data_IF_097324392399
#
_entry.id   IF_097324392399
#
_cell.length_a   1.000
_cell.length_b   1.000
_cell.length_c   1.000
_cell.angle_alpha   90.00
_cell.angle_beta   90.00
_cell.angle_gamma   90.00
#
_symmetry.space_group_name_H-M   'P 1'
#
loop_
_entity.id
_entity.type
_entity.pdbx_description
1 polymer ?
#
# COMPACT_ATOMS: atom_id res chain seq x y z
N UNK A 1 0.43 72.77 9.19
CA UNK A 1 1.00 71.57 8.12
C UNK A 1 -0.03 71.14 7.27
N UNK A 2 -0.09 71.57 6.04
CA UNK A 2 -0.97 70.88 5.19
C UNK A 2 -0.79 69.37 4.72
N UNK A 3 -2.35 68.85 5.16
CA UNK A 3 -2.32 67.04 4.98
C UNK A 3 -3.06 67.01 3.58
N UNK A 4 -1.83 66.85 2.78
CA UNK A 4 -2.42 66.58 1.19
C UNK A 4 -3.04 65.02 1.18
N UNK A 5 -4.47 65.67 1.29
CA UNK A 5 -5.42 64.46 0.60
C UNK A 5 -5.06 63.62 -0.82
N UNK A 6 -3.82 62.67 -0.44
CA UNK A 6 -3.71 61.93 -1.65
C UNK A 6 -5.33 61.06 -1.87
N UNK A 7 -5.15 60.96 -3.07
CA UNK A 7 -6.71 60.92 -3.36
C UNK A 7 -6.50 59.38 -3.43
N UNK A 8 -8.51 59.10 -2.57
CA UNK A 8 -8.50 57.35 -2.57
C UNK A 8 -8.39 57.25 -4.21
N UNK A 9 -7.26 56.33 -4.22
CA UNK A 9 -6.57 55.60 -5.66
C UNK A 9 -7.50 54.72 -5.32
N UNK A 10 -8.64 54.62 -6.70
CA UNK A 10 -9.46 54.10 -7.56
C UNK A 10 -9.03 52.57 -7.60
N UNK A 11 -7.52 52.47 -7.99
CA UNK A 11 -6.73 51.68 -7.98
C UNK A 11 -6.59 50.33 -7.22
N UNK A 12 -7.42 50.60 -5.67
CA UNK A 12 -6.77 50.33 -4.56
C UNK A 12 -8.06 49.25 -4.43
N UNK A 13 -8.96 49.57 -4.88
CA UNK A 13 -10.70 49.21 -4.39
C UNK A 13 -11.38 49.35 -3.39
N UNK A 14 -10.84 50.75 -2.82
CA UNK A 14 -11.30 51.12 -1.81
C UNK A 14 -10.67 50.84 -0.38
N UNK A 15 -8.92 49.79 -0.53
CA UNK A 15 -8.34 49.98 0.84
C UNK A 15 -7.51 51.11 0.68
N UNK A 16 -7.29 51.57 2.01
CA UNK A 16 -6.50 52.48 2.66
C UNK A 16 -4.95 52.36 3.29
N UNK A 17 -4.01 52.42 2.50
CA UNK A 17 -2.53 51.90 3.55
C UNK A 17 -2.45 52.83 4.78
N UNK A 18 -3.28 53.87 4.99
CA UNK A 18 -3.42 54.25 6.41
C UNK A 18 -3.52 53.26 7.15
N UNK A 19 -4.81 52.39 6.84
CA UNK A 19 -5.26 51.63 7.97
C UNK A 19 -4.57 50.14 8.21
N UNK A 20 -3.32 49.90 7.84
CA UNK A 20 -2.15 49.64 8.38
C UNK A 20 -0.75 50.13 9.26
N UNK A 21 -0.45 49.83 10.22
CA UNK A 21 0.69 50.02 11.51
C UNK A 21 2.16 50.91 10.14
N UNK A 22 2.00 51.66 10.52
CA UNK A 22 2.91 52.67 9.70
C UNK A 22 4.06 51.90 8.97
N UNK A 23 4.56 51.20 10.09
CA UNK A 23 6.33 50.03 9.55
C UNK A 23 6.05 49.37 8.78
N UNK A 24 5.01 49.30 8.01
CA UNK A 24 4.73 48.31 6.89
C UNK A 24 3.55 49.10 5.83
N UNK A 25 3.48 49.88 5.64
CA UNK A 25 3.07 50.85 4.64
C UNK A 25 3.81 50.59 3.37
N UNK A 26 4.93 51.27 3.41
CA UNK A 26 5.69 51.10 2.34
C UNK A 26 5.68 49.65 1.59
N UNK A 27 6.07 48.42 2.36
CA UNK A 27 6.43 47.08 1.80
C UNK A 27 4.84 46.86 1.74
N UNK A 28 3.78 47.18 1.84
CA UNK A 28 2.53 47.27 1.26
C UNK A 28 2.05 47.40 0.20
N UNK A 29 2.97 48.89 -0.01
CA UNK A 29 2.51 49.28 -1.45
C UNK A 29 3.56 48.89 -2.12
N UNK A 30 4.57 48.78 -1.84
CA UNK A 30 5.78 48.20 -2.68
C UNK A 30 5.23 46.84 -3.53
N UNK A 31 4.82 46.26 -2.40
CA UNK A 31 3.94 44.40 -3.05
C UNK A 31 2.91 44.67 -4.36
N UNK A 32 2.01 45.92 -3.56
CA UNK A 32 0.57 45.98 -4.37
C UNK A 32 1.01 46.47 -5.54
N UNK A 33 1.96 47.18 -5.95
CA UNK A 33 2.20 48.03 -7.09
C UNK A 33 2.96 47.09 -7.82
N UNK A 34 3.80 46.05 -7.21
CA UNK A 34 4.26 45.50 -8.32
C UNK A 34 3.23 44.04 -8.55
N UNK A 35 2.63 43.92 -7.92
CA UNK A 35 1.42 42.74 -8.08
C UNK A 35 0.38 43.37 -9.53
N UNK A 36 0.25 44.77 -9.41
CA UNK A 36 -0.68 45.52 -10.46
C UNK A 36 0.65 45.64 -11.48
N UNK A 37 1.53 46.10 -11.69
CA UNK A 37 3.08 46.24 -12.54
C UNK A 37 2.98 44.41 -13.40
N UNK A 38 2.91 43.80 -12.71
CA UNK A 38 3.20 42.38 -13.31
C UNK A 38 1.38 41.69 -13.59
N UNK A 39 0.70 42.55 -13.65
CA UNK A 39 -0.93 41.80 -13.61
C UNK A 39 -1.68 40.66 -13.13
N UNK A 40 -1.04 40.49 -12.13
CA UNK A 40 -1.38 39.36 -11.20
C UNK A 40 -3.09 39.77 -10.47
N UNK A 41 -3.13 41.05 -10.37
CA UNK A 41 -4.57 41.69 -9.75
C UNK A 41 -4.28 42.91 -10.62
N UNK A 42 -5.57 43.61 -10.76
CA UNK A 42 -6.05 44.71 -12.05
C UNK A 42 -7.48 44.04 -12.24
N UNK A 43 -7.81 45.42 -13.21
CA UNK A 43 -9.42 45.17 -13.58
C UNK A 43 -9.55 43.99 -14.67
N UNK A 44 -8.34 43.37 -15.53
CA UNK A 44 -8.30 41.94 -15.93
C UNK A 44 -8.74 40.60 -15.52
N UNK A 45 -8.22 40.74 -14.21
CA UNK A 45 -8.96 39.71 -13.48
C UNK A 45 -9.42 40.09 -11.89
N UNK A 46 -10.55 40.71 -12.33
CA UNK A 46 -11.66 41.13 -11.34
C UNK A 46 -11.88 40.14 -10.37
N UNK A 47 -12.29 39.05 -9.99
CA UNK A 47 -12.24 38.23 -9.06
C UNK A 47 -11.61 37.91 -8.11
N UNK A 48 -10.44 38.08 -9.02
CA UNK A 48 -8.99 37.52 -7.76
C UNK A 48 -8.80 38.87 -7.12
N UNK A 49 -8.46 39.88 -8.21
CA UNK A 49 -8.35 41.58 -7.29
C UNK A 49 -9.59 41.85 -6.38
N UNK A 50 -10.50 41.37 -6.43
CA UNK A 50 -12.10 41.36 -5.79
C UNK A 50 -11.71 40.90 -4.48
N UNK A 51 -11.40 39.31 -4.05
CA UNK A 51 -11.27 38.45 -3.34
C UNK A 51 -9.51 39.14 -2.40
N UNK A 52 -8.71 39.31 -3.49
CA UNK A 52 -7.40 40.00 -2.76
C UNK A 52 -7.60 41.26 -2.18
N UNK A 53 -8.11 42.20 -2.33
CA UNK A 53 -8.61 44.02 -1.55
C UNK A 53 -9.25 43.52 -0.46
N UNK A 54 -10.52 42.37 -0.60
CA UNK A 54 -11.39 41.67 0.64
C UNK A 54 -11.13 41.50 1.64
N UNK A 55 -10.12 40.96 1.51
CA UNK A 55 -9.01 40.01 2.40
C UNK A 55 -8.31 41.38 3.02
N UNK A 56 -7.71 42.16 2.28
CA UNK A 56 -6.74 43.32 3.14
C UNK A 56 -7.88 44.40 4.01
N UNK A 57 -9.25 44.55 3.55
CA UNK A 57 -10.12 45.72 4.37
C UNK A 57 -10.74 44.92 5.51
N UNK A 58 -10.61 43.81 5.30
CA UNK A 58 -11.33 42.89 6.80
C UNK A 58 -10.27 43.04 7.28
N UNK A 59 -8.93 42.93 7.15
CA UNK A 59 -8.00 43.05 8.76
C UNK A 59 -7.95 44.61 8.95
N UNK A 60 -8.58 45.20 8.03
CA UNK A 60 -8.89 46.97 9.17
C UNK A 60 -9.26 46.90 10.42
N UNK A 61 -9.87 45.84 11.18
CA UNK A 61 -10.55 45.82 12.36
C UNK A 61 -10.44 45.38 13.67
N UNK A 62 -8.94 44.83 13.45
CA UNK A 62 -8.32 44.15 14.25
C UNK A 62 -7.21 43.63 13.97
N UNK A 63 -6.06 43.76 14.92
CA UNK A 63 -4.43 43.57 14.84
C UNK A 63 -3.69 42.19 13.66
N UNK A 64 -3.82 42.51 12.07
CA UNK A 64 -3.97 41.64 11.23
C UNK A 64 -2.99 42.04 10.26
N UNK A 65 -2.07 42.99 10.91
CA UNK A 65 -0.77 43.41 10.25
C UNK A 65 -0.04 42.13 9.46
N UNK A 66 0.33 41.66 10.87
CA UNK A 66 1.25 40.34 10.85
C UNK A 66 0.51 39.44 9.53
N UNK A 67 -0.99 39.12 9.94
CA UNK A 67 -1.29 37.78 9.00
C UNK A 67 -1.20 38.82 7.47
N UNK A 68 -1.22 39.74 7.65
CA UNK A 68 -1.69 40.43 5.71
C UNK A 68 0.22 40.62 5.36
N UNK A 69 1.25 40.68 6.49
CA UNK A 69 2.44 40.85 5.87
C UNK A 69 2.96 39.35 5.62
N UNK A 70 2.04 37.96 6.23
CA UNK A 70 2.52 36.87 5.64
C UNK A 70 2.13 36.33 4.17
N UNK A 71 0.95 37.08 4.51
CA UNK A 71 -0.27 36.64 3.15
C UNK A 71 0.82 37.26 2.03
N UNK A 72 0.78 38.64 2.25
CA UNK A 72 1.82 39.10 0.64
C UNK A 72 3.04 38.52 0.65
N UNK A 73 3.81 38.08 1.54
CA UNK A 73 5.17 37.03 1.91
C UNK A 73 5.09 36.05 0.92
N UNK A 74 3.55 35.51 1.05
CA UNK A 74 3.67 34.05 0.62
C UNK A 74 3.27 34.43 -1.11
N UNK A 75 3.12 35.81 -1.59
CA UNK A 75 2.84 35.53 -3.01
C UNK A 75 4.53 35.71 -3.78
N UNK A 76 4.91 34.76 -4.01
CA UNK A 76 5.86 34.51 -4.63
C UNK A 76 6.07 33.48 -6.16
N UNK A 77 6.87 33.65 -6.81
CA UNK A 77 6.50 32.77 -8.01
C UNK A 77 6.51 31.47 -7.97
N UNK A 78 6.28 30.77 -6.74
CA UNK A 78 6.09 29.17 -6.89
C UNK A 78 4.24 29.17 -6.39
N UNK A 79 4.02 30.76 -5.98
CA UNK A 79 2.57 30.92 -6.01
C UNK A 79 1.70 31.71 -6.92
N UNK A 80 2.55 31.86 -7.52
CA UNK A 80 1.97 32.87 -9.09
C UNK A 80 0.78 32.25 -10.04
N UNK A 81 0.83 30.95 -9.98
CA UNK A 81 -0.21 29.96 -10.69
C UNK A 81 -1.53 30.39 -10.21
N UNK A 82 -1.86 30.36 -8.38
CA UNK A 82 -2.95 30.49 -7.68
C UNK A 82 -3.65 31.76 -8.70
N UNK A 83 -3.34 32.84 -9.05
CA UNK A 83 -3.77 33.74 -9.99
C UNK A 83 -4.46 33.71 -11.00
N UNK A 84 -3.38 32.55 -11.57
CA UNK A 84 -4.47 32.13 -13.13
C UNK A 84 -5.75 31.26 -12.83
N UNK A 85 -6.27 30.98 -11.47
CA UNK A 85 -7.48 29.93 -11.02
C UNK A 85 -8.31 30.53 -9.99
N UNK A 86 -9.06 31.61 -9.94
CA UNK A 86 -9.61 32.52 -9.31
C UNK A 86 -10.51 31.50 -8.48
N UNK A 87 -11.20 30.61 -8.81
CA UNK A 87 -12.01 30.17 -7.49
C UNK A 87 -10.89 29.16 -6.70
N UNK A 88 -9.26 28.84 -6.67
CA UNK A 88 -8.85 28.31 -5.61
C UNK A 88 -8.00 29.34 -5.46
N UNK A 89 -7.95 30.25 -5.75
CA UNK A 89 -7.80 31.52 -5.14
C UNK A 89 -8.23 32.14 -4.23
N UNK A 90 -9.22 32.41 -4.29
CA UNK A 90 -10.34 32.67 -3.91
C UNK A 90 -10.73 31.58 -2.01
N UNK A 91 -10.69 30.10 -2.73
CA UNK A 91 -10.63 29.00 -1.43
C UNK A 91 -9.45 29.23 -0.96
N UNK A 92 -7.96 29.96 -1.18
CA UNK A 92 -7.10 29.59 -0.73
C UNK A 92 -7.02 31.05 0.58
N UNK A 93 -8.05 32.07 0.08
CA UNK A 93 -7.58 33.82 0.96
C UNK A 93 -8.77 33.20 1.48
N UNK A 94 -9.81 32.66 1.53
CA UNK A 94 -11.06 32.85 2.60
C UNK A 94 -10.46 31.82 3.82
N UNK A 95 -9.86 30.82 3.12
CA UNK A 95 -9.23 30.01 4.00
C UNK A 95 -8.36 30.48 5.42
N UNK A 96 -7.54 31.21 4.36
CA UNK A 96 -6.55 31.81 5.08
C UNK A 96 -7.07 33.14 6.35
N UNK A 97 -8.37 33.73 5.80
CA UNK A 97 -9.23 34.33 6.29
C UNK A 97 -9.62 33.80 7.86
N UNK A 98 -10.07 32.56 7.55
CA UNK A 98 -10.96 31.88 8.80
C UNK A 98 -10.20 31.43 9.63
N UNK A 99 -8.74 30.77 9.56
CA UNK A 99 -8.13 30.85 10.37
C UNK A 99 -7.48 32.20 11.30
N UNK A 100 -7.60 33.01 10.45
CA UNK A 100 -6.85 34.57 11.21
C UNK A 100 -8.22 35.16 12.14
N UNK A 101 -9.39 34.52 11.27
CA UNK A 101 -10.47 35.58 12.41
C UNK A 101 -10.91 34.84 13.71
N UNK A 102 -10.62 33.13 13.90
CA UNK A 102 -10.11 32.36 15.18
C UNK A 102 -9.22 32.82 15.79
N UNK A 103 -8.04 33.05 15.33
CA UNK A 103 -6.87 33.31 16.05
C UNK A 103 -5.67 33.92 14.94
N UNK A 104 -5.38 35.05 15.23
CA UNK A 104 -4.55 35.38 14.01
C UNK A 104 -2.80 35.09 13.96
N UNK A 105 -2.66 34.02 14.87
CA UNK A 105 -1.25 33.14 14.69
C UNK A 105 -1.62 32.19 13.65
N UNK A 106 -2.86 31.93 13.79
CA UNK A 106 -3.26 30.21 12.59
C UNK A 106 -3.02 31.35 11.29
N UNK A 107 -3.47 32.52 11.43
CA UNK A 107 -3.63 32.45 9.70
C UNK A 107 -2.36 33.02 9.33
N UNK A 108 -1.19 33.33 10.46
CA UNK A 108 0.09 33.91 9.98
C UNK A 108 0.88 32.35 9.37
N UNK A 109 0.21 31.26 10.56
CA UNK A 109 0.90 29.60 10.13
C UNK A 109 0.53 29.31 8.70
N UNK A 110 -0.91 29.45 8.61
CA UNK A 110 -1.42 28.68 6.99
C UNK A 110 -0.95 29.54 6.00
N UNK A 111 -0.23 30.75 6.00
CA UNK A 111 0.41 31.76 5.02
C UNK A 111 1.72 31.05 5.21
N UNK A 112 2.09 31.19 6.05
CA UNK A 112 3.47 30.68 6.23
C UNK A 112 4.30 29.34 5.33
N UNK A 113 2.80 28.86 5.25
CA UNK A 113 2.87 27.16 4.99
C UNK A 113 2.26 27.64 3.35
N UNK A 114 1.88 28.69 3.08
CA UNK A 114 1.25 28.84 1.17
C UNK A 114 3.00 29.15 0.90
N UNK A 115 3.52 29.77 1.77
CA UNK A 115 4.40 30.77 0.85
C UNK A 115 5.80 29.65 1.14
N UNK A 116 5.66 28.69 1.71
CA UNK A 116 6.98 27.42 1.50
C UNK A 116 6.47 26.13 0.78
N UNK A 117 5.23 26.68 -0.11
CA UNK A 117 4.61 25.36 -1.45
C UNK A 117 4.11 24.36 -0.16
N UNK A 118 3.77 24.57 1.37
CA UNK A 118 3.75 23.28 2.23
C UNK A 118 1.96 22.99 1.41
N UNK A 119 1.17 23.98 1.15
CA UNK A 119 -0.43 23.44 0.49
C UNK A 119 -0.45 22.70 -0.76
N UNK A 120 0.59 22.19 -1.52
CA UNK A 120 1.08 21.57 -2.47
C UNK A 120 1.21 22.39 -3.91
N UNK A 121 1.73 21.56 -4.76
CA UNK A 121 1.85 22.46 -6.07
C UNK A 121 1.36 22.15 -6.99
N UNK A 122 0.21 21.88 -6.96
CA UNK A 122 -0.83 21.33 -8.10
C UNK A 122 -2.00 21.87 -7.24
N UNK A 123 -3.24 21.92 -8.40
CA UNK A 123 -4.20 22.68 -8.36
C UNK A 123 -5.03 21.43 -7.41
N UNK A 124 -4.74 20.37 -7.85
CA UNK A 124 -6.01 18.85 -7.14
C UNK A 124 -4.96 19.60 -5.62
N UNK A 125 -4.01 19.21 -5.43
CA UNK A 125 -3.05 19.17 -4.49
C UNK A 125 -3.85 20.10 -3.05
N UNK A 126 -3.68 21.31 -3.53
CA UNK A 126 -4.40 22.64 -2.57
C UNK A 126 -5.75 22.39 -2.60
N UNK A 127 -6.55 21.98 -4.02
CA UNK A 127 -8.03 21.99 -3.21
C UNK A 127 -8.39 20.60 -2.62
N UNK A 128 -7.85 19.16 -2.64
CA UNK A 128 -8.07 18.01 -1.44
C UNK A 128 -7.33 18.73 -0.17
N UNK A 129 -6.78 19.50 0.26
CA UNK A 129 -6.38 19.96 1.66
C UNK A 129 -7.33 21.21 1.90
N UNK A 130 -7.94 21.75 0.62
CA UNK A 130 -9.04 22.83 1.80
C UNK A 130 -10.38 22.22 1.80
N UNK A 131 -10.45 21.52 0.89
CA UNK A 131 -11.68 20.13 1.68
C UNK A 131 -11.09 19.75 2.53
N UNK A 132 -10.15 19.07 3.34
CA UNK A 132 -10.06 18.32 3.95
C UNK A 132 -9.99 19.55 5.56
N UNK A 133 -9.45 20.46 5.21
CA UNK A 133 -9.32 21.92 6.48
C UNK A 133 -10.84 21.80 6.80
N UNK A 134 -11.68 22.27 5.86
CA UNK A 134 -13.14 22.39 5.84
C UNK A 134 -13.78 21.47 6.63
N UNK A 135 -13.49 20.41 6.47
CA UNK A 135 -14.14 19.02 7.27
C UNK A 135 -13.59 18.95 8.77
N UNK A 136 -12.61 19.25 8.86
CA UNK A 136 -11.99 19.09 10.06
C UNK A 136 -11.97 20.64 11.04
N UNK A 137 -12.61 21.81 10.02
CA UNK A 137 -12.43 23.06 10.53
C UNK A 137 -13.98 22.90 11.36
N UNK A 138 -15.06 21.98 10.94
CA UNK A 138 -16.60 21.26 11.86
C UNK A 138 -16.25 20.55 12.77
N UNK A 139 -15.07 20.17 13.32
CA UNK A 139 -14.67 19.36 14.59
C UNK A 139 -13.58 19.76 15.15
N UNK A 140 -12.86 20.68 15.40
CA UNK A 140 -11.59 21.43 16.03
C UNK A 140 -10.82 21.78 15.28
N UNK A 141 -10.52 23.83 15.22
CA UNK A 141 -9.53 24.42 14.82
C UNK A 141 -8.30 24.41 14.45
N UNK A 142 -7.48 23.64 16.15
CA UNK A 142 -6.52 23.11 16.46
C UNK A 142 -5.80 21.85 15.02
N UNK A 143 -7.29 21.05 15.09
CA UNK A 143 -6.50 20.24 14.70
C UNK A 143 -6.80 20.50 12.81
N UNK A 144 -7.54 20.94 12.52
CA UNK A 144 -7.44 21.67 11.08
C UNK A 144 -6.43 22.49 11.00
N UNK A 145 -5.28 23.25 11.78
CA UNK A 145 -4.11 23.84 11.58
C UNK A 145 -3.29 22.77 11.62
N UNK A 146 -3.15 21.99 12.65
CA UNK A 146 -2.64 20.75 12.81
C UNK A 146 -2.23 19.87 11.52
N UNK A 147 -3.07 19.51 10.73
CA UNK A 147 -3.43 18.97 9.22
C UNK A 147 -2.20 19.56 8.56
N UNK A 148 -3.01 21.23 8.00
CA UNK A 148 -1.87 22.42 7.28
C UNK A 148 -0.82 22.15 7.88
N UNK A 149 -0.22 22.32 8.73
CA UNK A 149 1.00 21.99 9.15
C UNK A 149 1.65 20.52 8.77
N UNK A 150 0.98 19.52 8.77
CA UNK A 150 1.62 18.71 8.37
C UNK A 150 1.42 18.26 7.10
N UNK A 151 1.14 19.04 6.03
CA UNK A 151 0.71 18.53 4.41
C UNK A 151 1.24 18.33 3.96
N UNK A 152 2.70 18.92 3.77
CA UNK A 152 3.95 19.18 3.53
C UNK A 152 4.09 17.69 3.05
N UNK A 153 4.98 17.18 4.48
CA UNK A 153 5.58 15.86 4.93
C UNK A 153 4.38 15.02 4.25
N UNK A 154 3.29 14.79 4.00
CA UNK A 154 2.23 13.78 4.21
C UNK A 154 1.97 13.89 2.37
N UNK A 155 2.31 14.75 1.78
CA UNK A 155 2.20 15.36 0.37
C UNK A 155 3.51 14.48 -0.36
N UNK A 156 4.60 14.76 0.05
CA UNK A 156 5.94 13.97 -0.31
C UNK A 156 6.03 12.27 -0.06
N UNK A 157 4.98 11.67 0.68
CA UNK A 157 5.17 10.31 1.01
C UNK A 157 3.78 9.45 0.59
N UNK A 158 2.62 9.87 0.18
CA UNK A 158 1.36 9.49 0.43
C UNK A 158 0.56 9.96 -0.66
N UNK A 159 -0.35 9.48 -1.55
CA UNK A 159 -1.22 9.45 -2.50
C UNK A 159 -2.64 10.02 -1.58
N UNK A 160 -3.36 11.06 -2.22
CA UNK A 160 -4.62 11.76 -1.62
C UNK A 160 -5.36 10.80 -0.96
N UNK A 161 -5.56 9.89 -1.59
CA UNK A 161 -6.29 8.95 -0.62
C UNK A 161 -5.71 8.09 0.36
N UNK A 162 -4.34 7.98 0.43
CA UNK A 162 -3.97 7.76 1.72
C UNK A 162 -3.79 8.56 2.82
N UNK A 163 -3.66 9.99 2.38
CA UNK A 163 -3.77 11.31 3.24
C UNK A 163 -5.18 11.07 4.05
N UNK A 164 -6.36 10.83 3.38
CA UNK A 164 -7.56 10.65 3.43
C UNK A 164 -7.61 9.63 4.95
N UNK A 165 -7.28 8.42 4.53
CA UNK A 165 -7.15 7.41 5.76
C UNK A 165 -6.19 7.72 6.81
N UNK A 166 -5.19 8.60 6.20
CA UNK A 166 -4.47 9.03 7.83
C UNK A 166 -5.51 10.01 8.59
N UNK A 167 -5.71 11.09 8.08
CA UNK A 167 -6.63 11.98 8.66
C UNK A 167 -7.49 11.72 9.47
N UNK A 168 -8.40 10.33 8.65
CA UNK A 168 -9.33 9.56 9.70
C UNK A 168 -8.76 9.18 10.68
N UNK A 169 -7.70 8.40 11.02
CA UNK A 169 -6.74 7.76 12.11
C UNK A 169 -6.23 8.97 13.29
N UNK A 170 -6.06 10.16 12.59
CA UNK A 170 -6.02 11.70 13.61
C UNK A 170 -6.90 12.08 14.35
N UNK A 171 -8.42 11.72 13.43
CA UNK A 171 -9.27 11.97 13.70
C UNK A 171 -10.04 11.01 15.13
N UNK A 172 -9.59 9.71 14.72
CA UNK A 172 -10.20 9.10 15.97
C UNK A 172 -9.13 9.15 17.14
N UNK A 173 -7.76 9.08 16.96
CA UNK A 173 -6.32 10.06 17.89
C UNK A 173 -7.00 10.75 18.84
N UNK A 174 -7.89 12.11 18.17
CA UNK A 174 -8.43 13.17 18.56
C UNK A 174 -9.44 13.23 19.65
N UNK A 175 -10.08 12.05 19.26
CA UNK A 175 -11.33 12.02 20.11
C UNK A 175 -10.85 11.21 21.25
N UNK A 176 -10.15 10.62 21.11
CA UNK A 176 -9.48 9.73 22.56
C UNK A 176 -8.93 10.68 23.26
N UNK A 177 -7.95 11.26 22.81
CA UNK A 177 -6.79 12.45 23.05
C UNK A 177 -6.61 13.24 22.00
N UNK A 178 -6.93 14.76 22.83
CA UNK A 178 -6.72 15.74 21.50
C UNK A 178 -5.56 16.32 21.42
N UNK A 179 -4.34 15.81 22.52
CA UNK A 179 -3.13 16.53 22.13
C UNK A 179 -2.49 15.23 21.75
N UNK A 180 -2.64 13.87 21.42
CA UNK A 180 -2.09 12.99 20.83
C UNK A 180 -2.64 13.34 19.52
N UNK A 181 -3.99 13.44 18.85
CA UNK A 181 -4.85 13.48 17.55
C UNK A 181 -3.82 15.00 17.01
N UNK A 182 -3.86 15.68 17.54
CA UNK A 182 -3.00 17.55 17.19
C UNK A 182 -1.70 16.91 16.34
N UNK A 183 -1.09 16.23 17.90
CA UNK A 183 0.54 15.88 17.48
C UNK A 183 0.76 14.85 16.25
N UNK A 184 -0.48 13.78 15.98
CA UNK A 184 -0.38 12.64 15.36
C UNK A 184 -0.37 13.22 13.64
N UNK A 185 -1.70 14.74 13.37
CA UNK A 185 -1.90 15.08 12.08
C UNK A 185 -0.34 16.00 12.10
N UNK A 186 -0.25 16.53 12.65
CA UNK A 186 1.42 17.53 12.81
C UNK A 186 2.23 16.55 12.01
N UNK A 187 2.50 15.15 12.46
CA UNK A 187 3.33 14.29 11.92
C UNK A 187 4.81 14.14 13.19
N UNK A 188 4.12 14.76 14.44
CA UNK A 188 5.59 14.91 15.60
C UNK A 188 5.47 13.57 16.37
N UNK A 189 4.57 13.02 16.54
CA UNK A 189 4.88 11.47 16.90
C UNK A 189 5.18 10.33 16.37
N UNK A 190 6.51 9.69 16.73
CA UNK A 190 6.23 8.14 16.39
C UNK A 190 5.26 7.74 15.65
N UNK A 191 4.17 7.58 16.13
CA UNK A 191 2.75 6.62 16.01
C UNK A 191 2.41 7.31 14.23
N UNK A 192 2.50 8.47 14.49
CA UNK A 192 2.60 9.12 13.12
C UNK A 192 3.59 8.50 11.68
N UNK A 193 4.69 8.31 11.80
CA UNK A 193 5.43 7.70 11.29
C UNK A 193 5.05 6.51 10.85
N UNK A 194 5.20 5.72 11.79
CA UNK A 194 5.16 3.76 11.75
C UNK A 194 3.45 3.81 11.01
N UNK A 195 2.44 4.67 10.86
CA UNK A 195 1.04 4.84 10.08
C UNK A 195 1.76 5.30 8.83
N UNK A 196 2.37 6.49 8.36
CA UNK A 196 2.90 6.39 7.38
C UNK A 196 3.16 5.26 6.68
N UNK A 197 4.74 4.95 7.41
CA UNK A 197 5.37 3.92 7.00
C UNK A 197 4.38 2.77 6.48
N UNK A 198 3.08 2.24 7.45
CA UNK A 198 1.98 1.22 7.17
C UNK A 198 1.71 1.45 6.10
N UNK A 199 1.22 2.66 5.37
CA UNK A 199 0.53 2.74 4.22
C UNK A 199 1.24 2.72 2.98
N UNK A 200 2.37 3.56 3.25
CA UNK A 200 3.21 3.48 1.56
C UNK A 200 4.42 2.10 1.55
N UNK A 201 4.36 1.34 2.94
CA UNK A 201 4.78 0.00 2.56
C UNK A 201 3.74 -1.10 1.87
N UNK A 202 2.47 -0.94 1.94
CA UNK A 202 1.48 -1.97 2.02
C UNK A 202 1.31 -2.02 0.39
N UNK A 203 1.36 -3.13 -0.30
CA UNK A 203 0.67 -3.91 -1.57
C UNK A 203 -0.88 -4.36 -1.53
N UNK A 204 -1.57 -3.72 -1.91
CA UNK A 204 -2.94 -4.06 -1.82
C UNK A 204 -3.26 -5.23 -2.67
N UNK A 205 -3.84 -6.49 -2.93
CA UNK A 205 -4.18 -7.29 -3.67
C UNK A 205 -5.19 -6.69 -4.89
N UNK A 206 -6.14 -5.80 -4.87
CA UNK A 206 -6.98 -5.28 -5.01
C UNK A 206 -6.24 -4.42 -6.50
N UNK A 207 -4.97 -3.74 -6.02
CA UNK A 207 -4.25 -2.93 -6.65
C UNK A 207 -3.45 -3.55 -7.65
N UNK A 208 -3.51 -4.75 -7.85
CA UNK A 208 -2.26 -5.85 -9.10
C UNK A 208 -3.19 -7.50 -9.43
N UNK A 209 -4.73 -7.88 -8.94
CA UNK A 209 -5.43 -8.44 -9.10
C UNK A 209 -5.41 -8.71 -10.69
N UNK A 210 -5.57 -7.05 -11.65
CA UNK A 210 -5.55 -7.32 -13.04
C UNK A 210 -4.21 -7.91 -13.68
N UNK A 211 -3.15 -7.33 -13.17
CA UNK A 211 -2.15 -7.75 -13.48
C UNK A 211 -1.95 -9.23 -13.34
N UNK A 212 -2.06 -9.37 -12.32
CA UNK A 212 -2.14 -11.15 -11.67
C UNK A 212 -2.57 -12.01 -12.64
N UNK A 213 -4.04 -11.98 -12.61
CA UNK A 213 -5.08 -12.59 -13.70
C UNK A 213 -4.35 -12.34 -15.05
N UNK A 214 -3.90 -11.63 -15.64
CA UNK A 214 -2.89 -11.33 -17.18
C UNK A 214 -1.56 -12.54 -17.14
N UNK A 215 -1.41 -12.44 -15.99
CA UNK A 215 -0.12 -13.11 -16.05
C UNK A 215 0.06 -14.73 -15.56
N UNK A 216 -1.21 -15.10 -14.87
CA UNK A 216 -1.87 -16.42 -14.45
C UNK A 216 -2.48 -17.26 -15.75
N UNK A 217 -3.15 -16.34 -16.62
CA UNK A 217 -3.63 -16.58 -17.73
C UNK A 217 -2.63 -16.42 -19.08
N UNK A 218 -1.40 -16.15 -19.13
CA UNK A 218 -0.39 -16.24 -19.82
C UNK A 218 0.71 -17.40 -19.42
N UNK A 219 0.92 -17.90 -18.76
CA UNK A 219 1.19 -18.82 -17.64
C UNK A 219 1.07 -20.22 -18.15
N UNK A 220 -0.35 -20.08 -17.62
CA UNK A 220 -1.66 -21.11 -17.34
C UNK A 220 -1.95 -21.55 -18.90
N UNK A 221 -2.15 -20.33 -19.25
CA UNK A 221 -2.91 -20.73 -20.26
C UNK A 221 -5.03 -21.06 -20.36
N UNK A 222 -5.16 -21.19 -18.91
CA UNK A 222 -6.43 -20.41 -18.78
C UNK A 222 -6.78 -19.54 -17.51
N UNK A 223 -8.29 -19.29 -17.83
CA UNK A 223 -8.34 -18.14 -16.68
C UNK A 223 -8.39 -18.81 -15.27
N UNK A 224 -7.50 -18.36 -14.30
CA UNK A 224 -7.72 -18.57 -13.04
C UNK A 224 -8.52 -17.44 -11.87
N UNK A 225 -9.46 -17.40 -10.98
CA UNK A 225 -9.82 -16.21 -10.51
C UNK A 225 -8.57 -15.78 -9.51
N UNK A 226 -8.47 -14.69 -9.09
CA UNK A 226 -7.70 -14.37 -8.09
C UNK A 226 -8.42 -13.52 -6.74
N UNK A 227 -8.89 -13.99 -6.16
CA UNK A 227 -9.25 -13.62 -4.63
C UNK A 227 -8.58 -13.33 -3.28
N UNK A 228 -9.60 -12.76 -2.36
CA UNK A 228 -8.70 -12.64 -1.25
C UNK A 228 -8.70 -13.71 0.09
N UNK A 229 -7.86 -14.11 0.97
CA UNK A 229 -7.99 -15.09 1.92
C UNK A 229 -9.19 -14.87 2.77
N UNK A 230 -9.72 -13.35 2.80
CA UNK A 230 -10.53 -13.40 3.96
C UNK A 230 -12.00 -14.06 3.29
N UNK A 231 -11.96 -14.30 1.86
CA UNK A 231 -12.83 -15.61 1.80
C UNK A 231 -13.25 -16.91 2.36
N UNK A 232 -12.26 -17.40 2.79
CA UNK A 232 -11.60 -18.79 3.09
C UNK A 232 -11.88 -18.67 4.77
N UNK A 233 -12.22 -19.86 5.55
CA UNK A 233 -11.86 -20.18 6.63
C UNK A 233 -10.32 -19.22 7.41
N UNK A 234 -10.50 -18.49 8.27
CA UNK A 234 -9.96 -17.99 8.82
C UNK A 234 -9.10 -18.68 10.41
N UNK A 235 -9.67 -19.39 10.54
CA UNK A 235 -9.23 -20.45 11.68
C UNK A 235 -8.16 -21.45 11.18
N UNK A 236 -8.48 -22.21 9.94
CA UNK A 236 -7.87 -23.32 9.27
C UNK A 236 -6.63 -22.30 8.98
N UNK A 237 -6.70 -21.26 8.38
CA UNK A 237 -5.54 -20.11 7.45
C UNK A 237 -4.85 -19.81 8.63
N UNK A 238 -5.10 -19.61 10.25
CA UNK A 238 -4.14 -18.98 11.45
C UNK A 238 -3.17 -20.07 12.07
N UNK A 239 -4.57 -21.73 11.82
CA UNK A 239 -3.73 -22.16 12.26
C UNK A 239 -2.48 -22.93 11.46
N UNK A 240 -2.72 -23.08 10.26
CA UNK A 240 -1.62 -23.61 8.93
C UNK A 240 -0.58 -22.21 8.87
N UNK A 241 -0.50 -20.88 9.28
CA UNK A 241 -0.26 -20.19 9.00
C UNK A 241 -0.57 -19.79 7.01
N UNK A 242 -1.12 -20.59 6.20
CA UNK A 242 -0.80 -20.33 5.16
C UNK A 242 -1.15 -18.58 4.47
N UNK A 243 -0.57 -18.02 3.80
CA UNK A 243 -0.63 -17.16 2.94
C UNK A 243 -0.86 -17.11 1.37
N UNK A 244 -0.89 -17.99 0.83
CA UNK A 244 -1.22 -18.61 -0.46
C UNK A 244 -1.92 -20.06 -0.66
N UNK A 245 -3.19 -20.21 -1.09
CA UNK A 245 -4.04 -21.13 -1.35
C UNK A 245 -4.03 -21.33 -2.81
N UNK A 246 -3.71 -22.21 -3.26
CA UNK A 246 -4.13 -22.78 -4.87
C UNK A 246 -5.17 -23.53 -4.68
N UNK A 247 -6.24 -23.74 -5.22
CA UNK A 247 -6.83 -24.41 -5.80
C UNK A 247 -7.30 -24.36 -7.42
N UNK A 248 -7.99 -25.48 -8.11
CA UNK A 248 -8.58 -25.43 -9.02
C UNK A 248 -9.31 -24.47 -10.42
N UNK A 249 -8.54 -23.50 -10.58
CA UNK A 249 -8.34 -22.35 -11.08
C UNK A 249 -8.80 -21.08 -10.11
N UNK A 250 -8.69 -21.53 -8.93
CA UNK A 250 -8.42 -20.30 -7.94
C UNK A 250 -7.01 -20.04 -7.44
N UNK A 251 -7.10 -19.11 -7.03
CA UNK A 251 -5.84 -18.33 -6.01
C UNK A 251 -5.91 -17.49 -5.05
N UNK A 252 -6.19 -17.83 -4.02
CA UNK A 252 -6.13 -17.09 -2.32
C UNK A 252 -5.17 -16.51 -1.91
N UNK A 253 -5.02 -15.06 -2.04
CA UNK A 253 -3.73 -13.96 -1.50
C UNK A 253 -4.62 -13.43 -0.67
N UNK A 254 -3.78 -12.68 0.47
CA UNK A 254 -3.97 -11.62 1.39
C UNK A 254 -4.35 -10.84 1.07
N UNK A 255 -5.47 -10.17 1.36
CA UNK A 255 -5.64 -8.76 1.04
C UNK A 255 -5.37 -7.60 0.93
N UNK A 256 -3.82 -7.50 1.65
CA UNK A 256 -2.76 -6.36 2.14
C UNK A 256 -1.67 -7.31 2.47
N UNK A 257 -0.57 -7.19 1.98
CA UNK A 257 0.65 -7.24 2.01
C UNK A 257 2.00 -6.36 3.00
N UNK A 258 2.57 -6.39 4.09
CA UNK A 258 3.56 -5.03 3.81
C UNK A 258 4.83 -5.41 4.90
N UNK A 259 5.54 -7.07 3.60
CA UNK A 259 6.75 -7.88 4.38
C UNK A 259 7.95 -6.99 4.30
N UNK A 260 7.97 -6.17 2.84
CA UNK A 260 8.98 -5.50 2.63
C UNK A 260 9.13 -3.76 3.11
N UNK A 261 9.92 -3.25 3.25
CA UNK A 261 10.28 -1.87 3.09
C UNK A 261 9.82 -1.02 1.71
N UNK A 262 9.84 -1.93 0.90
CA UNK A 262 9.15 -0.81 0.04
C UNK A 262 8.02 -1.58 -0.94
N UNK A 263 6.78 -0.41 -1.18
CA UNK A 263 5.54 -1.50 -1.82
C UNK A 263 6.05 -1.98 -2.94
N UNK A 264 6.95 -1.61 -4.10
CA UNK A 264 7.15 -2.64 -5.29
C UNK A 264 7.83 -3.67 -4.54
N UNK A 265 8.65 -4.23 -3.90
CA UNK A 265 8.72 -6.03 -3.29
C UNK A 265 7.84 -6.52 -2.83
N UNK A 266 6.64 -6.15 -1.96
CA UNK A 266 5.33 -6.33 -1.73
C UNK A 266 4.41 -6.77 -2.93
N UNK A 267 4.24 -5.65 -3.88
CA UNK A 267 3.75 -6.36 -5.31
C UNK A 267 4.69 -7.72 -6.24
N UNK A 268 6.04 -7.88 -5.64
CA UNK A 268 6.74 -8.46 -6.23
C UNK A 268 6.69 -9.90 -5.65
N UNK A 269 6.25 -9.53 -4.38
CA UNK A 269 5.48 -11.37 -3.56
C UNK A 269 4.16 -11.46 -3.90
N UNK A 270 3.29 -11.06 -4.43
CA UNK A 270 2.70 -11.11 -4.83
C UNK A 270 2.68 -11.73 -6.61
N UNK A 271 3.26 -11.20 -7.30
CA UNK A 271 4.03 -11.67 -8.35
C UNK A 271 4.25 -13.33 -8.27
N UNK A 272 5.51 -13.35 -7.72
CA UNK A 272 6.49 -14.72 -7.10
C UNK A 272 4.73 -15.48 -6.36
N UNK A 273 4.16 -15.24 -5.66
CA UNK A 273 2.83 -16.26 -5.38
C UNK A 273 2.22 -16.82 -6.74
N UNK A 274 1.98 -15.59 -7.54
CA UNK A 274 1.16 -15.95 -8.70
C UNK A 274 1.72 -16.72 -10.05
N UNK A 275 3.43 -16.75 -9.98
CA UNK A 275 4.41 -17.36 -10.58
C UNK A 275 4.18 -18.71 -10.40
N UNK A 276 3.83 -19.20 -8.75
CA UNK A 276 4.49 -20.38 -8.36
C UNK A 276 3.06 -21.47 -8.76
N UNK A 277 1.99 -20.77 -8.60
CA UNK A 277 0.63 -20.88 -8.56
C UNK A 277 0.50 -21.37 -9.93
N UNK A 278 1.24 -20.26 -10.94
CA UNK A 278 0.70 -20.78 -12.52
C UNK A 278 1.73 -21.94 -12.99
N UNK A 279 2.79 -22.22 -11.77
CA UNK A 279 3.57 -23.64 -12.31
C UNK A 279 3.05 -24.43 -11.86
N UNK A 280 2.39 -24.39 -10.00
CA UNK A 280 1.66 -25.68 -9.99
C UNK A 280 0.82 -26.24 -10.25
N UNK A 281 -0.39 -25.48 -11.54
CA UNK A 281 -1.35 -25.92 -12.08
C UNK A 281 -0.47 -25.90 -13.53
N UNK A 282 -0.10 -25.68 -14.18
CA UNK A 282 1.24 -25.75 -15.17
C UNK A 282 1.98 -27.23 -15.69
N UNK A 283 2.25 -27.91 -13.97
CA UNK A 283 2.79 -29.10 -13.56
C UNK A 283 1.95 -29.63 -13.34
N UNK A 284 0.78 -30.02 -13.13
CA UNK A 284 -0.14 -30.79 -12.72
C UNK A 284 0.03 -31.53 -11.54
N UNK A 285 0.39 -30.27 -10.15
CA UNK A 285 0.29 -30.80 -8.97
C UNK A 285 -0.83 -30.71 -8.18
N UNK A 286 -0.75 -30.36 -6.89
CA UNK A 286 -1.87 -30.89 -6.02
C UNK A 286 -2.92 -29.82 -6.48
N UNK A 287 -2.95 -28.49 -6.72
CA UNK A 287 -3.45 -27.37 -6.99
C UNK A 287 -4.37 -27.71 -8.38
N UNK A 288 -4.40 -29.10 -9.29
CA UNK A 288 -4.77 -29.25 -10.21
C UNK A 288 -6.20 -29.94 -9.96
N UNK A 289 -5.95 -30.86 -8.87
CA UNK A 289 -7.37 -31.39 -8.11
C UNK A 289 -7.64 -30.92 -6.71
N UNK A 290 -6.87 -29.87 -6.15
CA UNK A 290 -7.60 -28.98 -5.30
C UNK A 290 -9.09 -28.82 -5.26
N UNK A 291 -9.89 -28.97 -4.20
CA UNK A 291 -11.39 -28.52 -4.97
C UNK A 291 -12.14 -29.32 -4.48
N UNK A 292 -11.75 -30.39 -5.04
CA UNK A 292 -12.58 -31.92 -5.26
C UNK A 292 -13.04 -32.40 -4.05
N UNK A 293 -13.92 -32.73 -4.23
CA UNK A 293 -14.92 -33.58 -2.84
C UNK A 293 -14.04 -34.56 -2.80
N UNK A 294 -13.27 -35.54 -3.19
CA UNK A 294 -12.19 -36.35 -2.53
C UNK A 294 -10.96 -35.91 -2.33
N UNK A 295 -10.61 -34.81 -3.05
CA UNK A 295 -9.08 -34.24 -2.73
C UNK A 295 -9.78 -32.92 -2.38
N UNK A 296 -9.93 -32.57 -0.97
CA UNK A 296 -9.91 -31.74 0.18
C UNK A 296 -8.48 -31.12 0.16
N UNK A 297 -7.23 -31.73 0.77
CA UNK A 297 -6.53 -31.97 1.02
C UNK A 297 -5.33 -32.93 0.59
N UNK A 298 -3.98 -32.69 0.29
CA UNK A 298 -2.87 -33.79 0.05
C UNK A 298 -2.89 -34.82 0.78
N UNK A 299 -3.67 -34.90 2.25
CA UNK A 299 -3.61 -36.02 2.87
C UNK A 299 -4.56 -37.12 2.32
N UNK A 300 -5.64 -36.17 2.04
CA UNK A 300 -6.72 -37.60 1.02
C UNK A 300 -6.14 -38.59 -0.45
N UNK A 301 -4.89 -38.04 -0.85
CA UNK A 301 -4.15 -38.81 -1.87
C UNK A 301 -3.20 -39.18 -0.89
N UNK A 302 -1.83 -38.91 -0.21
CA UNK A 302 -1.10 -39.64 0.77
C UNK A 302 -1.48 -40.35 1.90
N UNK A 303 -2.76 -40.79 2.44
CA UNK A 303 -3.54 -40.91 3.50
C UNK A 303 -2.71 -40.63 4.68
N UNK A 304 -3.19 -41.19 6.24
CA UNK A 304 -3.22 -40.03 7.24
C UNK A 304 -1.60 -40.21 7.90
N UNK A 305 -0.96 -40.77 7.24
CA UNK A 305 0.35 -41.29 7.63
C UNK A 305 1.37 -39.69 7.75
N UNK A 306 2.06 -39.03 8.80
CA UNK A 306 2.89 -37.60 8.43
C UNK A 306 4.03 -37.86 8.09
N UNK A 307 4.22 -39.36 8.02
CA UNK A 307 5.57 -38.83 7.02
C UNK A 307 5.73 -39.14 5.64
N UNK A 308 4.01 -40.07 4.84
CA UNK A 308 3.69 -39.47 3.48
C UNK A 308 3.51 -38.48 3.37
N UNK A 309 2.39 -37.76 4.17
CA UNK A 309 2.51 -36.48 3.85
C UNK A 309 3.19 -35.75 3.65
N UNK A 310 3.94 -35.53 4.62
CA UNK A 310 5.44 -34.70 4.71
C UNK A 310 6.65 -35.07 3.09
N UNK A 311 6.36 -36.22 3.05
CA UNK A 311 7.20 -36.27 1.54
C UNK A 311 6.95 -36.43 0.50
N UNK A 312 5.31 -36.31 0.64
CA UNK A 312 4.74 -35.65 -0.73
C UNK A 312 4.29 -34.28 -0.98
N UNK A 313 4.33 -33.47 0.45
CA UNK A 313 3.69 -32.11 0.29
C UNK A 313 5.35 -31.22 -0.03
N UNK A 314 6.57 -31.62 0.82
CA UNK A 314 8.40 -31.44 0.57
C UNK A 314 8.41 -31.43 -1.09
N UNK A 315 8.05 -32.71 -1.56
CA UNK A 315 8.37 -33.16 -2.26
C UNK A 315 7.76 -32.42 -3.44
N UNK A 316 6.32 -32.19 -3.36
CA UNK A 316 5.39 -31.55 -4.48
C UNK A 316 6.06 -29.65 -4.31
N UNK A 317 5.94 -29.52 -3.76
CA UNK A 317 6.82 -28.02 -3.64
C UNK A 317 7.97 -27.99 -4.43
N UNK A 318 9.38 -28.94 -4.52
CA UNK A 318 10.32 -28.94 -5.08
C UNK A 318 10.47 -29.57 -6.29
N UNK A 319 9.44 -30.19 -6.55
CA UNK A 319 8.79 -31.05 -8.32
C UNK A 319 8.55 -29.62 -8.72
N UNK A 320 7.68 -28.79 -8.51
CA UNK A 320 6.69 -27.83 -9.20
C UNK A 320 8.20 -26.14 -9.02
N UNK A 321 8.80 -26.17 -7.86
CA UNK A 321 9.76 -25.23 -8.15
C UNK A 321 10.85 -25.52 -9.14
N UNK A 322 11.35 -26.72 -9.39
CA UNK A 322 12.34 -27.54 -10.26
C UNK A 322 12.11 -27.03 -11.62
N UNK A 323 10.68 -27.52 -11.97
CA UNK A 323 9.83 -27.66 -13.42
C UNK A 323 9.36 -26.05 -13.75
N UNK A 324 8.91 -24.97 -12.43
CA UNK A 324 9.03 -23.79 -13.04
C UNK A 324 10.77 -23.20 -13.58
N UNK A 325 11.47 -23.16 -12.78
CA UNK A 325 13.30 -23.08 -13.44
C UNK A 325 13.34 -23.30 -14.41
N UNK A 326 13.00 -24.58 -14.78
CA UNK A 326 12.79 -25.18 -16.54
C UNK A 326 12.29 -24.56 -17.03
N UNK A 327 11.05 -24.49 -17.07
CA UNK A 327 9.80 -24.01 -18.34
C UNK A 327 10.12 -22.60 -18.45
N UNK A 328 10.43 -21.53 -17.05
CA UNK A 328 10.64 -20.43 -17.05
C UNK A 328 11.52 -20.06 -16.78
N UNK A 329 12.85 -19.82 -17.21
CA UNK A 329 14.52 -19.76 -16.94
C UNK A 329 14.14 -17.99 -16.36
N UNK A 330 13.68 -17.00 -16.88
CA UNK A 330 13.35 -16.00 -16.65
C UNK A 330 12.83 -15.62 -15.14
N UNK A 331 11.93 -16.38 -14.69
CA UNK A 331 11.65 -16.11 -13.33
C UNK A 331 12.87 -16.32 -11.79
N UNK A 332 13.84 -17.50 -12.68
CA UNK A 332 15.04 -17.85 -11.56
C UNK A 332 15.17 -17.23 -10.00
N UNK A 333 15.55 -15.94 -10.48
CA UNK A 333 16.05 -14.55 -9.89
C UNK A 333 14.94 -14.35 -9.01
N UNK A 334 13.54 -14.19 -8.84
CA UNK A 334 12.49 -14.21 -8.70
C UNK A 334 12.03 -15.24 -7.29
N UNK A 335 12.06 -16.23 -7.60
CA UNK A 335 12.09 -17.81 -7.07
C UNK A 335 13.52 -17.59 -5.59
N UNK A 336 14.45 -17.56 -6.66
CA UNK A 336 15.96 -17.55 -5.33
C UNK A 336 15.82 -16.17 -4.69
N UNK A 337 15.55 -14.95 -4.94
CA UNK A 337 15.26 -14.14 -3.86
C UNK A 337 13.99 -14.35 -2.85
N UNK A 338 12.59 -14.90 -3.55
CA UNK A 338 12.02 -15.41 -2.44
C UNK A 338 12.34 -16.62 -1.42
N UNK A 339 12.75 -17.80 -1.88
CA UNK A 339 12.96 -18.70 -1.04
C UNK A 339 14.24 -18.04 -0.37
N UNK A 340 15.31 -17.26 -0.59
CA UNK A 340 16.06 -16.56 0.23
C UNK A 340 15.33 -15.87 1.77
N UNK A 341 14.67 -14.95 1.11
CA UNK A 341 14.16 -14.17 2.05
C UNK A 341 12.84 -15.37 3.12
N UNK A 342 12.13 -15.93 2.40
CA UNK A 342 11.02 -16.79 3.34
C UNK A 342 11.94 -17.20 4.23
N UNK A 343 13.09 -18.15 3.75
CA UNK A 343 13.71 -18.76 4.83
C UNK A 343 14.94 -18.01 5.91
N UNK A 344 15.73 -17.23 5.24
CA UNK A 344 15.79 -15.97 6.05
C UNK A 344 15.04 -15.31 7.30
N UNK A 345 13.85 -14.94 6.99
CA UNK A 345 12.92 -14.63 7.68
C UNK A 345 12.16 -15.29 8.76
N UNK A 346 12.07 -16.86 8.42
CA UNK A 346 11.31 -17.60 9.10
C UNK A 346 11.97 -19.13 8.67
N UNK A 347 13.29 -18.92 9.54
CA UNK A 347 13.97 -20.16 9.46
C UNK A 347 13.59 -21.95 9.97
N UNK A 348 13.99 -22.47 8.93
CA UNK A 348 13.61 -24.19 9.08
C UNK A 348 13.27 -24.48 10.20
N UNK A 349 12.18 -25.09 11.11
CA UNK A 349 12.14 -25.46 12.38
C UNK A 349 11.93 -26.70 12.81
N UNK A 350 11.21 -27.47 11.50
CA UNK A 350 11.11 -28.95 11.39
C UNK A 350 12.01 -29.38 10.53
N UNK A 351 11.82 -31.23 10.98
CA UNK A 351 12.30 -31.65 9.95
C UNK A 351 11.93 -31.37 8.53
N UNK A 352 10.93 -31.85 8.23
CA UNK A 352 10.25 -31.52 7.16
C UNK A 352 10.88 -29.95 6.80
N UNK A 353 10.81 -29.03 7.16
CA UNK A 353 11.10 -28.18 6.36
C UNK A 353 12.64 -27.80 6.35
N UNK A 354 13.40 -28.66 6.99
CA UNK A 354 14.78 -28.73 6.73
C UNK A 354 15.31 -29.84 5.36
N UNK A 355 14.17 -30.36 5.57
CA UNK A 355 14.68 -31.22 4.16
C UNK A 355 14.03 -30.82 2.79
N UNK A 356 12.82 -29.80 3.62
CA UNK A 356 12.61 -28.65 1.64
C UNK A 356 13.66 -27.39 1.54
N UNK A 357 14.22 -27.18 2.59
CA UNK A 357 15.52 -26.10 2.65
C UNK A 357 16.16 -26.54 1.92
N UNK A 358 17.07 -27.71 2.23
CA UNK A 358 18.10 -28.55 1.51
C UNK A 358 17.70 -28.82 -0.12
N UNK A 359 16.85 -29.08 -0.65
CA UNK A 359 16.45 -29.56 -1.44
C UNK A 359 16.02 -28.09 -2.36
N UNK A 360 15.51 -27.22 -2.01
CA UNK A 360 15.13 -25.71 -2.75
C UNK A 360 17.00 -24.76 -2.95
N UNK A 361 17.78 -25.04 -1.74
CA UNK A 361 19.11 -24.59 -2.14
C UNK A 361 19.85 -25.58 -3.11
N UNK A 362 19.56 -26.35 -3.43
CA UNK A 362 20.72 -27.39 -3.79
C UNK A 362 21.71 -27.69 -3.20
N UNK A 363 22.05 -27.30 -1.72
CA UNK A 363 22.87 -28.36 -0.98
C UNK A 363 22.22 -28.96 -0.55
N UNK A 364 22.24 -30.40 -1.65
CA UNK A 364 21.73 -31.60 -1.16
C UNK A 364 22.18 -32.45 -0.49
N UNK A 365 21.75 -33.17 0.93
CA UNK A 365 22.01 -33.80 1.65
C UNK A 365 21.45 -35.00 0.80
N UNK A 366 22.22 -36.56 1.55
CA UNK A 366 21.35 -37.18 0.94
C UNK A 366 20.24 -38.02 0.81
N UNK A 367 19.46 -37.53 1.31
CA UNK A 367 18.13 -37.73 1.84
C UNK A 367 17.11 -36.67 0.51
N UNK A 368 17.52 -35.26 0.79
CA UNK A 368 17.04 -33.99 -0.38
C UNK A 368 17.60 -34.75 -1.58
N UNK A 369 18.67 -35.20 -1.99
CA UNK A 369 18.86 -36.04 -3.25
C UNK A 369 18.12 -36.94 -3.96
N UNK A 370 18.12 -38.33 -2.70
CA UNK A 370 17.13 -38.92 -2.49
C UNK A 370 16.10 -38.76 -2.76
N UNK A 371 15.35 -37.86 -2.36
CA UNK A 371 13.72 -37.10 -2.61
C UNK A 371 13.75 -36.80 -3.88
N UNK A 372 14.48 -36.15 -4.26
CA UNK A 372 14.59 -35.55 -5.83
C UNK A 372 14.64 -36.27 -6.93
N UNK A 373 15.70 -37.02 -6.69
CA UNK A 373 15.49 -38.57 -7.87
C UNK A 373 13.99 -38.95 -8.43
N UNK A 374 13.89 -39.49 -6.40
CA UNK A 374 12.09 -39.96 -6.87
C UNK A 374 11.22 -39.19 -7.49
N UNK A 375 11.23 -37.89 -7.85
CA UNK A 375 9.88 -37.02 -7.93
C UNK A 375 10.78 -36.26 -9.32
N UNK A 376 11.80 -36.08 -9.49
CA UNK A 376 11.70 -35.28 -10.73
C UNK A 376 11.27 -35.88 -12.03
N UNK A 377 11.30 -36.97 -12.43
CA UNK A 377 10.93 -38.10 -13.55
C UNK A 377 8.73 -37.64 -13.33
N UNK A 378 8.13 -37.81 -12.21
CA UNK A 378 7.15 -37.71 -12.33
C UNK A 378 6.26 -36.54 -12.76
N UNK A 379 5.27 -36.95 -14.04
CA UNK A 379 4.68 -36.19 -14.46
C UNK A 379 3.58 -35.18 -13.76
N UNK A 380 3.09 -35.77 -12.89
CA UNK A 380 2.29 -35.04 -12.25
C UNK A 380 2.19 -35.57 -10.85
N UNK A 381 0.70 -34.86 -9.80
CA UNK A 381 0.70 -35.17 -8.52
C UNK A 381 0.46 -36.68 -7.99
N UNK A 382 -0.19 -37.34 -8.88
CA UNK A 382 -0.66 -38.67 -8.98
C UNK A 382 0.77 -39.86 -9.37
N UNK A 383 1.65 -39.75 -9.84
CA UNK A 383 2.61 -39.98 -10.40
C UNK A 383 4.06 -39.76 -9.21
N UNK A 384 3.71 -39.06 -8.58
CA UNK A 384 4.34 -38.45 -7.28
C UNK A 384 4.23 -39.03 -6.04
N UNK A 385 2.66 -39.29 -5.72
CA UNK A 385 2.33 -40.46 -4.37
C UNK A 385 2.89 -41.62 -4.92
N UNK A 386 2.39 -42.23 -5.78
CA UNK A 386 3.12 -43.61 -5.81
C UNK A 386 4.08 -43.97 -5.88
N UNK A 387 5.55 -42.68 -6.07
CA UNK A 387 6.49 -42.95 -5.36
C UNK A 387 6.58 -43.42 -4.06
N UNK A 388 6.01 -42.33 -3.07
CA UNK A 388 6.11 -42.08 -1.22
C UNK A 388 5.75 -43.82 -0.76
N UNK A 389 5.55 -45.00 -1.35
CA UNK A 389 5.58 -46.29 -1.01
C UNK A 389 6.09 -46.60 0.69
N UNK A 390 5.46 -46.67 1.30
CA UNK A 390 5.84 -47.32 2.90
C UNK A 390 7.00 -48.16 2.91
N UNK A 391 7.97 -48.64 2.08
CA UNK A 391 8.62 -48.62 1.92
C UNK A 391 9.84 -47.09 2.32
N UNK A 392 9.68 -46.48 1.17
CA UNK A 392 9.84 -44.96 1.11
C UNK A 392 9.96 -44.45 2.57
N UNK A 393 8.83 -44.45 2.87
CA UNK A 393 8.35 -43.82 4.44
C UNK A 393 8.82 -44.48 5.49
N UNK A 394 9.38 -45.66 5.63
CA UNK A 394 10.18 -46.21 6.51
C UNK A 394 11.71 -45.75 6.14
N UNK A 395 12.46 -45.82 5.24
CA UNK A 395 13.57 -45.39 5.10
C UNK A 395 13.79 -44.31 5.11
N UNK A 396 13.12 -43.25 5.03
CA UNK A 396 12.89 -41.71 5.73
C UNK A 396 12.63 -41.23 6.83
N UNK A 397 12.01 -42.51 7.41
CA UNK A 397 11.85 -41.89 8.99
C UNK A 397 13.07 -42.53 9.91
N UNK A 398 13.52 -43.42 9.35
CA UNK A 398 14.75 -44.22 9.85
C UNK A 398 15.70 -43.21 9.83
N UNK A 399 15.96 -42.28 9.09
CA UNK A 399 17.23 -41.16 9.27
C UNK A 399 16.75 -39.77 9.57
N UNK A 400 15.61 -39.69 9.51
CA UNK A 400 14.98 -38.46 10.03
C UNK A 400 13.43 -38.64 10.50
N UNK A 401 13.82 -39.31 12.13
CA UNK A 401 12.95 -39.42 12.92
C UNK A 401 11.67 -38.41 13.39
N UNK A 402 12.20 -37.35 13.15
CA UNK A 402 11.24 -36.05 13.43
C UNK A 402 10.41 -35.73 12.43
N UNK A 403 10.34 -36.78 11.07
CA UNK A 403 9.76 -36.34 9.85
C UNK A 403 7.78 -36.29 10.05
N UNK A 404 7.66 -37.39 11.02
CA UNK A 404 6.55 -37.60 12.11
C UNK A 404 5.88 -36.72 12.78
N UNK A 405 6.55 -35.69 13.36
CA UNK A 405 6.82 -35.14 14.47
C UNK A 405 5.38 -33.55 14.06
N UNK A 406 6.30 -33.02 13.25
CA UNK A 406 4.83 -32.03 12.61
C UNK A 406 5.16 -32.08 11.10
N UNK A 407 3.99 -31.19 10.99
CA UNK A 407 3.45 -31.37 9.46
C UNK A 407 4.77 -30.08 8.50
N UNK A 408 4.88 -30.14 7.64
CA UNK A 408 5.83 -28.83 6.66
C UNK A 408 5.02 -27.65 6.84
N UNK A 409 5.42 -26.63 7.18
CA UNK A 409 4.73 -25.71 7.18
C UNK A 409 5.13 -24.68 5.83
N UNK A 410 3.80 -24.24 5.05
CA UNK A 410 3.80 -23.56 4.01
C UNK A 410 4.97 -22.58 3.92
N UNK A 411 5.66 -22.19 3.07
CA UNK A 411 6.40 -20.80 2.70
C UNK A 411 5.15 -19.69 2.43
N UNK A 412 5.63 -18.81 2.59
CA UNK A 412 4.45 -17.47 2.26
C UNK A 412 3.93 -17.29 0.99
N UNK A 413 4.69 -17.77 -0.15
CA UNK A 413 4.74 -18.04 -1.45
C UNK A 413 4.10 -19.35 -1.92
N UNK A 414 4.48 -20.04 -1.62
CA UNK A 414 4.06 -21.64 -1.63
C UNK A 414 2.18 -22.14 -1.67
N UNK A 415 1.46 -22.71 -2.22
CA UNK A 415 0.34 -22.80 -1.87
C UNK A 415 0.17 -23.88 -0.99
N UNK A 416 -0.61 -23.60 -0.13
CA UNK A 416 -0.43 -24.80 0.95
C UNK A 416 -1.58 -25.71 0.64
N UNK A 417 -1.32 -26.45 0.05
CA UNK A 417 -2.00 -28.05 -0.21
C UNK A 417 -2.61 -28.94 0.84
N UNK A 418 -2.80 -28.52 2.21
CA UNK A 418 -3.08 -29.17 3.50
C UNK A 418 -4.30 -28.26 3.76
N UNK A 419 -4.38 -27.27 3.47
CA UNK A 419 -5.64 -26.27 3.73
C UNK A 419 -6.91 -26.67 3.28
N UNK A 420 -7.90 -27.33 3.88
CA UNK A 420 -9.03 -28.05 3.69
C UNK A 420 -10.27 -27.17 2.65
N UNK A 421 -9.94 -27.16 1.50
CA UNK A 421 -10.76 -26.12 0.25
C UNK A 421 -11.57 -26.67 -0.51
N UNK A 422 -12.68 -26.52 -0.38
CA UNK A 422 -13.89 -26.44 -1.57
C UNK A 422 -13.75 -25.48 -2.41
N UNK A 423 -14.31 -26.12 -3.82
CA UNK A 423 -14.55 -24.54 -4.93
C UNK A 423 -15.85 -24.79 -5.55
N UNK A 424 -16.44 -23.40 -5.74
CA UNK A 424 -17.77 -23.58 -6.57
C UNK A 424 -17.46 -24.59 -7.66
N UNK A 425 -16.48 -24.57 -8.49
CA UNK A 425 -16.77 -25.40 -9.59
C UNK A 425 -15.41 -26.26 -9.62
N UNK A 426 -15.64 -27.37 -8.96
CA UNK A 426 -14.16 -28.34 -8.98
C UNK A 426 -13.49 -28.74 -10.22
N UNK A 427 -12.38 -29.46 -10.10
CA UNK A 427 -12.28 -30.23 -11.18
C UNK A 427 -13.11 -30.99 -11.72
N UNK A 428 -13.41 -31.55 -12.82
CA UNK A 428 -13.98 -32.96 -13.55
C UNK A 428 -13.65 -34.24 -12.70
N UNK A 429 -14.83 -35.05 -12.76
CA UNK A 429 -13.92 -36.17 -12.87
C UNK A 429 -13.13 -37.07 -14.05
N UNK A 430 -13.54 -36.71 -14.81
CA UNK A 430 -12.82 -36.97 -16.11
C UNK A 430 -11.18 -36.69 -16.06
N UNK A 431 -10.99 -35.52 -15.87
CA UNK A 431 -9.37 -34.86 -15.65
C UNK A 431 -8.75 -35.38 -14.50
N UNK A 432 -9.41 -35.87 -12.97
CA UNK A 432 -9.06 -36.91 -12.44
C UNK A 432 -8.74 -38.38 -13.10
N UNK A 433 -9.04 -39.05 -13.53
CA UNK A 433 -9.22 -39.97 -14.46
C UNK A 433 -7.86 -39.83 -15.35
N UNK A 434 -8.00 -38.66 -16.10
CA UNK A 434 -6.99 -38.29 -17.34
C UNK A 434 -5.30 -38.35 -16.37
N UNK A 435 -5.60 -37.46 -15.19
CA UNK A 435 -4.00 -37.77 -14.43
C UNK A 435 -3.74 -38.85 -13.70
N UNK A 436 -4.80 -39.90 -13.34
CA UNK A 436 -4.32 -40.58 -12.86
C UNK A 436 -3.94 -42.05 -14.03
N UNK A 437 -4.70 -41.75 -15.17
CA UNK A 437 -3.87 -42.14 -16.01
C UNK A 437 -2.45 -42.41 -16.79
N UNK A 438 -2.30 -41.20 -16.99
CA UNK A 438 -1.37 -40.34 -17.05
C UNK A 438 0.09 -40.46 -16.16
N UNK A 439 0.04 -41.32 -14.80
CA UNK A 439 0.50 -41.29 -13.45
C UNK A 439 1.26 -42.86 -13.90
#
# INVERSE_FOLDING_TARGET
MPTTNEPNDARYHGFSLKSVCWGYRDLFRQNIEQMLAQGLIGDDRREVTESFFDLLKRADQSCYDHVLKRFLGAISPSTEWLFDLPGIFTDVVETGHMFAAEKPHYGVTFFDVLGSNGLGNTPEQVRHLLGMVRRLWSIDHDLALALVRGYSRLLDRLESREIELYTDVGIQAFSRNRKAGIAFLEGTVESSETYILSLTREARLQDVTPLLGCLLKGLTGTEVTVESLSLLDSDELIERGANCVCMYRWLYLPSRVRRHRAREHNQGWYKLAAVVAAGALAEDSFSRIHGHPQFATLADLSGPDPVAQNLLLVGEWYRVLDRIRSRWPGVRRLLDLGLRTDLGDRPPSSTADRLFAELATETHGPQAARLAELLRPCPNVFAAAKQITPEVCAEFAAVLPGLSADLARPLSFLPDFLFPGHVSSPPTDGLIADLRDAA
#
